data_IF_830322113719
#
_entry.id   IF_830322113719
#
_cell.length_a   1.000
_cell.length_b   1.000
_cell.length_c   1.000
_cell.angle_alpha   90.00
_cell.angle_beta   90.00
_cell.angle_gamma   90.00
#
_symmetry.space_group_name_H-M   'P 1'
#
loop_
_entity.id
_entity.type
_entity.pdbx_description
1 polymer ?
#
# COMPACT_ATOMS: atom_id res chain seq x y z
N UNK A 1 -46.24 7.97 54.33
CA UNK A 1 -45.63 6.99 54.06
C UNK A 1 -45.90 6.40 52.84
N UNK A 2 -45.04 6.32 52.02
CA UNK A 2 -44.25 5.70 51.22
C UNK A 2 -44.15 4.78 51.27
N UNK A 3 -44.07 3.87 50.19
CA UNK A 3 -42.92 4.02 48.87
C UNK A 3 -43.80 3.77 47.41
N UNK A 4 -43.82 4.14 46.31
CA UNK A 4 -43.85 3.50 45.20
C UNK A 4 -42.41 3.45 44.35
N UNK A 5 -42.26 2.47 44.34
CA UNK A 5 -40.65 2.26 43.85
C UNK A 5 -41.02 2.44 42.30
N UNK A 6 -39.97 3.35 41.25
CA UNK A 6 -39.96 3.53 40.02
C UNK A 6 -38.22 3.03 40.00
N UNK A 7 -38.04 1.55 39.22
CA UNK A 7 -36.83 1.41 39.21
C UNK A 7 -36.39 1.57 37.85
N UNK A 8 -35.63 2.95 38.27
CA UNK A 8 -34.54 3.36 36.88
C UNK A 8 -33.89 2.82 36.21
N UNK A 9 -34.42 2.84 35.20
CA UNK A 9 -33.47 1.68 33.59
C UNK A 9 -32.36 2.37 33.61
N UNK A 10 -31.00 1.68 33.95
CA UNK A 10 -29.79 2.56 33.62
C UNK A 10 -29.67 2.87 31.73
N UNK A 11 -29.23 4.33 31.41
CA UNK A 11 -28.97 4.73 30.25
C UNK A 11 -28.01 4.12 29.52
N UNK A 12 -28.80 3.95 28.51
CA UNK A 12 -28.23 3.35 26.95
C UNK A 12 -27.05 4.48 26.91
N UNK A 13 -25.55 3.55 26.56
CA UNK A 13 -24.42 4.58 26.60
C UNK A 13 -24.66 4.55 25.10
N UNK A 14 -24.24 5.59 24.33
CA UNK A 14 -24.55 6.06 23.52
C UNK A 14 -23.14 5.37 22.64
N UNK A 15 -23.66 4.39 21.65
CA UNK A 15 -22.24 3.57 21.00
C UNK A 15 -21.86 4.84 20.53
N UNK A 16 -20.04 4.73 20.48
CA UNK A 16 -19.24 5.33 19.33
C UNK A 16 -19.09 4.59 18.27
N UNK A 17 -20.06 5.56 17.19
CA UNK A 17 -19.38 5.38 15.88
C UNK A 17 -18.02 5.14 15.40
N UNK A 18 -18.03 4.02 15.38
CA UNK A 18 -16.83 3.10 14.95
C UNK A 18 -16.45 3.90 13.46
N UNK A 19 -15.96 5.14 13.81
CA UNK A 19 -15.06 5.52 12.67
C UNK A 19 -14.47 4.63 12.06
N UNK A 20 -14.66 4.02 11.52
CA UNK A 20 -13.35 2.93 10.21
C UNK A 20 -12.53 3.70 10.01
N UNK A 21 -11.26 4.09 10.38
CA UNK A 21 -10.31 4.95 9.40
C UNK A 21 -10.16 4.03 8.30
N UNK A 22 -9.78 4.35 7.15
CA UNK A 22 -9.48 4.06 5.65
C UNK A 22 -8.05 3.50 6.13
N UNK A 23 -8.26 2.27 5.95
CA UNK A 23 -6.69 1.31 5.76
C UNK A 23 -6.28 1.82 4.20
N UNK A 24 -4.81 2.06 4.53
CA UNK A 24 -3.62 1.98 3.78
C UNK A 24 -3.91 0.88 2.77
N UNK A 25 -4.67 0.91 1.27
CA UNK A 25 -4.81 -0.07 0.52
C UNK A 25 -3.22 0.01 -0.67
N UNK A 26 -2.61 -1.26 0.01
CA UNK A 26 -1.53 -1.77 -1.04
C UNK A 26 -1.62 -2.85 -2.35
N UNK A 27 -1.26 -2.60 -3.63
CA UNK A 27 -1.20 -3.69 -4.06
C UNK A 27 0.28 -4.45 -4.34
N UNK A 28 0.57 -5.34 -3.79
CA UNK A 28 2.02 -6.31 -3.94
C UNK A 28 1.99 -7.15 -5.48
N UNK A 29 2.98 -6.71 -6.24
CA UNK A 29 3.26 -6.94 -7.78
C UNK A 29 4.10 -7.61 -8.03
N UNK A 30 4.21 -8.30 -9.01
CA UNK A 30 4.98 -9.28 -9.45
C UNK A 30 5.29 -9.26 -11.02
N UNK A 31 6.08 -8.06 -11.51
CA UNK A 31 5.83 -7.85 -13.04
C UNK A 31 6.62 -9.03 -13.61
N UNK A 32 6.27 -9.10 -15.09
CA UNK A 32 7.13 -9.89 -16.10
C UNK A 32 7.29 -11.53 -15.39
N UNK A 33 8.22 -12.33 -16.08
CA UNK A 33 8.35 -13.96 -16.15
C UNK A 33 9.27 -14.20 -14.66
N UNK A 34 9.20 -13.23 -13.75
CA UNK A 34 9.92 -13.28 -12.60
C UNK A 34 8.84 -13.99 -11.16
N UNK A 35 9.48 -15.94 -11.57
CA UNK A 35 9.19 -16.83 -10.50
C UNK A 35 9.26 -16.65 -8.91
N UNK A 36 9.95 -15.63 -8.53
CA UNK A 36 10.65 -15.69 -7.22
C UNK A 36 9.39 -15.16 -6.27
N UNK A 37 9.07 -15.56 -5.93
CA UNK A 37 7.49 -15.34 -5.11
C UNK A 37 7.79 -14.91 -3.38
N UNK A 38 8.77 -15.31 -3.14
CA UNK A 38 8.48 -15.63 -1.74
C UNK A 38 8.92 -14.68 -1.14
N UNK A 39 9.64 -13.18 -1.63
CA UNK A 39 9.67 -12.03 -0.74
C UNK A 39 8.49 -11.29 -1.30
N UNK A 40 7.29 -11.25 -1.91
CA UNK A 40 6.28 -10.73 -2.08
C UNK A 40 5.44 -11.40 -1.10
N UNK A 41 5.22 -12.29 -0.96
CA UNK A 41 4.79 -13.13 0.25
C UNK A 41 4.68 -12.85 1.69
N UNK A 42 6.28 -12.98 1.43
CA UNK A 42 6.85 -12.40 2.86
C UNK A 42 6.36 -10.54 3.29
N UNK A 43 6.19 -9.98 2.30
CA UNK A 43 6.21 -8.30 2.39
C UNK A 43 4.78 -8.43 2.39
N UNK A 44 3.97 -9.28 1.74
CA UNK A 44 2.14 -9.23 1.83
C UNK A 44 2.18 -9.53 3.24
N UNK A 45 2.50 -10.41 3.58
CA UNK A 45 2.05 -10.97 5.25
C UNK A 45 2.43 -9.96 5.82
N UNK A 46 3.08 -9.21 6.10
CA UNK A 46 3.95 -8.03 7.01
C UNK A 46 3.19 -6.99 6.99
N UNK A 47 2.61 -6.43 6.05
CA UNK A 47 1.80 -5.43 5.49
C UNK A 47 0.36 -5.52 5.99
N UNK A 48 -0.13 -6.85 5.85
CA UNK A 48 -1.41 -7.47 6.33
C UNK A 48 -1.27 -7.70 8.08
N UNK A 49 -0.35 -8.17 8.69
CA UNK A 49 0.12 -7.68 10.20
C UNK A 49 0.14 -6.36 10.53
N UNK A 50 0.74 -5.64 9.94
CA UNK A 50 0.97 -4.35 10.16
C UNK A 50 -0.98 -3.62 10.02
N UNK A 51 -1.75 -4.08 9.78
CA UNK A 51 -3.35 -3.78 9.55
C UNK A 51 -3.64 -2.76 8.02
N UNK A 52 -2.96 -3.20 6.94
CA UNK A 52 -3.05 -2.74 5.69
C UNK A 52 -4.00 -3.48 5.17
N UNK A 53 -4.99 -3.02 4.27
CA UNK A 53 -5.67 -4.25 2.94
C UNK A 53 -4.45 -4.02 2.39
N UNK A 54 -4.47 -5.63 1.75
CA UNK A 54 -3.37 -5.99 0.32
C UNK A 54 -3.69 -7.03 -0.21
N UNK A 55 -3.41 -6.15 -1.96
CA UNK A 55 -3.81 -7.05 -2.67
C UNK A 55 -2.89 -7.85 -3.56
N UNK A 56 -3.10 -9.26 -3.68
CA UNK A 56 -1.36 -9.94 -3.93
C UNK A 56 -1.96 -10.23 -5.69
N UNK A 57 -1.49 -9.99 -6.64
CA UNK A 57 -1.28 -10.32 -8.08
C UNK A 57 -1.16 -11.75 -8.27
N UNK A 58 -0.48 -12.46 -7.54
CA UNK A 58 0.59 -13.36 -8.17
C UNK A 58 1.65 -13.11 -8.98
N UNK A 59 1.77 -14.31 -9.64
CA UNK A 59 3.27 -14.05 -10.73
C UNK A 59 2.67 -13.69 -12.48
N UNK A 60 3.46 -13.14 -12.56
CA UNK A 60 3.45 -13.17 -14.21
C UNK A 60 2.36 -12.24 -14.71
N UNK A 61 2.41 -10.88 -13.61
CA UNK A 61 1.84 -9.67 -14.51
C UNK A 61 2.00 -8.83 -15.11
N UNK A 62 1.66 -8.16 -16.43
CA UNK A 62 1.93 -7.24 -17.05
C UNK A 62 2.04 -5.68 -16.55
N UNK A 63 2.56 -4.91 -16.91
CA UNK A 63 2.60 -3.43 -16.27
C UNK A 63 1.50 -3.17 -16.48
N UNK A 64 0.81 -3.01 -17.45
CA UNK A 64 -0.78 -2.68 -18.12
C UNK A 64 -1.83 -3.42 -17.20
N UNK A 65 -1.46 -4.76 -16.78
CA UNK A 65 -2.58 -5.74 -15.74
C UNK A 65 -2.45 -4.55 -14.17
N UNK A 66 -1.02 -4.74 -13.89
CA UNK A 66 -0.73 -3.94 -12.27
C UNK A 66 -1.76 -2.31 -12.26
N UNK A 67 -1.05 -1.91 -13.62
CA UNK A 67 -1.64 -0.56 -13.42
C UNK A 67 -3.41 0.03 -13.35
N UNK A 68 -3.87 -1.08 -13.96
CA UNK A 68 -5.47 -1.48 -14.48
C UNK A 68 -5.77 -1.45 -12.94
N UNK A 69 -5.45 -3.14 -11.98
CA UNK A 69 -5.41 -3.74 -11.35
C UNK A 69 -5.62 -2.26 -9.78
N UNK A 70 -4.35 -1.38 -10.14
CA UNK A 70 -4.04 -0.42 -8.94
C UNK A 70 -5.31 0.57 -9.01
N UNK A 71 -5.85 0.81 -10.62
CA UNK A 71 -6.64 1.83 -10.47
C UNK A 71 -8.33 1.66 -10.25
N UNK A 72 -8.56 0.29 -10.75
CA UNK A 72 -9.80 -0.83 -9.80
C UNK A 72 -10.04 -0.83 -8.41
N UNK A 73 -8.78 -1.19 -7.87
CA UNK A 73 -8.31 -1.44 -6.26
C UNK A 73 -8.98 0.06 -5.87
N UNK A 74 -8.31 1.10 -6.23
CA UNK A 74 -8.36 2.50 -5.57
C UNK A 74 -7.43 2.22 -4.59
N UNK A 75 -5.76 1.57 -4.96
CA UNK A 75 -4.85 1.70 -3.74
C UNK A 75 -4.15 3.19 -3.72
N UNK A 76 -3.36 2.81 -2.63
CA UNK A 76 -2.37 4.00 -2.22
C UNK A 76 -1.03 4.01 -2.29
N UNK A 77 -0.48 2.69 -2.36
CA UNK A 77 -0.04 1.77 -2.92
C UNK A 77 0.91 0.59 -3.76
N UNK A 78 1.78 0.81 -4.67
CA UNK A 78 1.87 -0.03 -5.77
C UNK A 78 3.19 -0.79 -4.86
N UNK A 79 3.62 -1.60 -4.60
CA UNK A 79 4.94 -2.33 -4.17
C UNK A 79 5.41 -3.38 -4.99
N UNK A 80 6.09 -3.32 -5.71
CA UNK A 80 6.74 -4.43 -7.51
C UNK A 80 7.73 -5.20 -6.05
N UNK A 81 7.61 -6.31 -6.53
CA UNK A 81 8.78 -7.50 -6.10
C UNK A 81 9.81 -8.03 -7.43
N UNK A 82 10.71 -7.52 -8.14
CA UNK A 82 11.51 -7.86 -9.26
C UNK A 82 13.17 -8.07 -8.54
N UNK A 83 13.23 -9.75 -8.89
CA UNK A 83 14.12 -10.25 -9.00
C UNK A 83 15.03 -10.72 -10.01
N UNK A 84 14.33 -10.44 -11.43
CA UNK A 84 14.81 -10.80 -12.44
C UNK A 84 15.91 -9.69 -13.38
N UNK A 85 16.14 -8.45 -12.65
CA UNK A 85 16.84 -7.36 -13.27
C UNK A 85 16.64 -6.80 -14.04
N UNK A 86 15.24 -7.04 -14.67
CA UNK A 86 15.12 -6.03 -14.99
C UNK A 86 13.97 -4.62 -14.37
N UNK A 87 14.29 -4.19 -13.55
CA UNK A 87 13.67 -3.13 -12.66
C UNK A 87 13.95 -1.76 -12.99
N UNK A 88 15.25 -1.35 -14.12
CA UNK A 88 14.84 -0.04 -14.86
C UNK A 88 14.15 0.20 -16.08
N UNK A 89 13.28 -1.08 -16.37
CA UNK A 89 12.97 -1.03 -17.39
C UNK A 89 11.21 -1.39 -16.90
N UNK A 90 10.58 -2.25 -15.81
CA UNK A 90 9.46 -2.07 -15.13
C UNK A 90 9.26 -1.48 -14.50
N UNK A 91 9.87 -0.71 -13.76
CA UNK A 91 9.32 0.23 -12.53
C UNK A 91 9.06 1.87 -13.34
N UNK A 92 10.03 1.94 -14.26
CA UNK A 92 9.12 2.99 -15.52
C UNK A 92 7.95 3.19 -16.52
N UNK A 93 8.05 1.98 -16.86
CA UNK A 93 6.49 1.48 -17.22
C UNK A 93 5.69 1.24 -16.52
N UNK A 94 5.61 0.87 -15.16
CA UNK A 94 4.77 0.77 -14.54
C UNK A 94 4.39 2.34 -13.90
N UNK A 95 5.29 3.57 -13.37
CA UNK A 95 5.25 4.08 -13.42
C UNK A 95 4.25 5.09 -14.38
N UNK A 96 4.69 5.27 -15.64
CA UNK A 96 4.12 5.90 -16.75
C UNK A 96 2.89 5.82 -16.78
N UNK A 97 2.34 4.31 -16.92
CA UNK A 97 1.19 3.92 -17.21
C UNK A 97 0.24 4.25 -15.51
N UNK A 98 0.60 4.40 -14.36
CA UNK A 98 -0.34 5.24 -13.38
C UNK A 98 -0.17 6.70 -13.38
N UNK A 99 0.86 6.67 -13.90
CA UNK A 99 0.80 8.82 -14.17
C UNK A 99 -0.49 9.09 -15.34
N UNK A 100 -0.44 7.90 -16.77
CA UNK A 100 -1.06 8.03 -17.69
C UNK A 100 -2.80 8.03 -17.30
N UNK A 101 -2.82 7.14 -15.82
CA UNK A 101 -4.19 7.07 -15.84
C UNK A 101 -4.68 8.35 -14.72
N UNK A 102 -3.88 8.87 -14.29
CA UNK A 102 -3.96 10.16 -13.11
C UNK A 102 -4.06 9.71 -11.67
N UNK A 103 -3.00 8.49 -11.72
CA UNK A 103 -2.52 7.67 -10.24
C UNK A 103 -1.63 8.35 -9.44
N UNK A 104 -1.06 10.09 -9.85
CA UNK A 104 0.26 10.50 -9.74
C UNK A 104 0.08 10.19 -8.16
N UNK A 105 -0.43 10.56 -7.41
CA UNK A 105 -0.58 10.17 -6.08
C UNK A 105 0.21 8.96 -5.62
N UNK A 106 -0.48 7.79 -6.54
CA UNK A 106 -0.25 6.52 -5.55
C UNK A 106 1.56 6.14 -5.49
N UNK A 107 1.78 5.72 -4.40
CA UNK A 107 2.99 5.32 -4.46
C UNK A 107 3.86 4.27 -4.88
N UNK A 108 4.48 4.58 -5.90
CA UNK A 108 5.24 3.57 -6.41
C UNK A 108 6.47 3.42 -5.55
N UNK A 109 6.49 1.52 -5.13
CA UNK A 109 7.68 1.48 -4.19
C UNK A 109 7.77 0.09 -4.59
N UNK A 110 8.97 -0.80 -3.82
CA UNK A 110 9.06 -1.84 -3.93
C UNK A 110 10.59 -2.65 -3.53
N UNK A 111 11.26 -3.47 -4.15
CA UNK A 111 12.39 -4.23 -4.09
C UNK A 111 12.69 -5.18 -4.50
N UNK A 112 14.34 -5.89 -4.28
CA UNK A 112 14.58 -7.21 -5.14
C UNK A 112 16.06 -6.84 -5.06
N UNK A 113 16.60 -7.75 -5.65
CA UNK A 113 18.18 -7.25 -6.28
C UNK A 113 18.45 -6.08 -7.09
N UNK A 114 18.39 -5.14 -6.89
CA UNK A 114 19.07 -3.88 -7.50
C UNK A 114 20.24 -3.16 -6.92
N UNK A 115 20.80 -2.85 -7.93
CA UNK A 115 21.35 -1.97 -7.40
C UNK A 115 21.67 -1.07 -6.96
N UNK A 116 22.65 -0.54 -6.17
CA UNK A 116 22.24 0.92 -5.81
C UNK A 116 22.21 2.12 -6.47
N UNK A 117 22.74 2.49 -7.39
CA UNK A 117 22.55 3.51 -8.76
C UNK A 117 21.26 3.36 -9.15
N UNK A 118 21.09 1.95 -9.34
CA UNK A 118 19.75 2.02 -10.66
C UNK A 118 18.65 2.62 -9.32
N UNK A 119 19.05 2.21 -7.97
CA UNK A 119 17.93 2.75 -7.02
C UNK A 119 17.81 3.91 -6.81
N UNK A 120 19.03 4.42 -6.85
CA UNK A 120 19.13 6.50 -7.00
C UNK A 120 18.19 6.79 -8.22
N UNK A 121 18.74 5.49 -9.83
CA UNK A 121 18.48 6.29 -10.58
C UNK A 121 16.80 6.46 -10.98
N UNK A 122 16.67 5.11 -9.85
CA UNK A 122 15.01 5.03 -10.33
C UNK A 122 14.25 5.92 -9.15
N UNK A 123 14.60 6.57 -8.21
CA UNK A 123 14.25 7.56 -6.50
C UNK A 123 13.85 8.94 -7.88
N UNK A 124 15.02 9.43 -8.75
CA UNK A 124 15.08 10.20 -9.77
C UNK A 124 13.84 10.83 -11.14
N UNK A 125 13.35 9.40 -11.08
CA UNK A 125 12.09 9.02 -12.08
C UNK A 125 10.35 9.09 -11.46
N UNK A 126 11.01 9.43 -10.12
CA UNK A 126 9.70 9.38 -8.63
C UNK A 126 9.02 7.86 -8.17
N UNK A 127 10.23 7.21 -8.43
CA UNK A 127 9.59 5.99 -7.41
C UNK A 127 10.08 6.43 -6.58
N UNK A 128 9.16 5.37 -5.48
CA UNK A 128 9.65 5.60 -4.00
C UNK A 128 11.04 4.92 -3.79
N UNK A 129 11.41 5.12 -2.38
CA UNK A 129 12.31 3.79 -1.34
C UNK A 129 12.37 2.77 -1.87
N UNK A 130 13.16 1.77 -2.35
CA UNK A 130 13.35 1.24 -2.76
C UNK A 130 14.09 -0.08 -1.48
N UNK A 131 13.79 -1.36 -1.58
CA UNK A 131 14.40 -2.09 -0.74
C UNK A 131 15.27 -3.67 -0.87
N UNK A 132 16.35 -3.60 -0.85
CA UNK A 132 17.53 -4.23 -1.35
C UNK A 132 17.43 -5.39 -0.24
N UNK A 133 18.17 -6.96 -0.22
CA UNK A 133 18.16 -7.68 0.38
C UNK A 133 18.69 -7.74 1.51
N UNK A 134 18.02 -8.05 2.68
CA UNK A 134 18.32 -8.05 4.40
C UNK A 134 17.31 -7.11 4.63
N UNK A 135 17.00 -6.06 4.28
CA UNK A 135 15.84 -4.85 4.39
C UNK A 135 14.68 -6.23 5.55
N UNK A 136 14.55 -5.19 6.55
CA UNK A 136 13.65 -5.89 7.49
C UNK A 136 12.03 -5.00 7.00
N UNK A 137 10.88 -6.10 7.25
CA UNK A 137 9.53 -5.85 6.70
C UNK A 137 8.94 -4.71 7.17
N UNK A 138 9.67 -4.49 8.50
CA UNK A 138 8.88 -3.56 9.18
C UNK A 138 9.66 -2.26 8.66
N UNK A 139 11.15 -2.13 8.12
CA UNK A 139 11.65 -1.20 7.91
C UNK A 139 10.51 -0.39 6.54
N UNK A 140 9.81 -1.18 5.50
CA UNK A 140 9.22 -1.27 4.37
C UNK A 140 7.76 -0.91 4.79
N UNK A 141 7.28 -1.49 6.08
CA UNK A 141 5.68 -0.94 6.53
C UNK A 141 6.14 0.37 7.14
N UNK A 142 7.13 0.74 7.67
CA UNK A 142 6.92 2.13 8.69
C UNK A 142 7.34 3.22 7.57
N UNK A 143 8.01 3.00 6.50
CA UNK A 143 8.37 4.01 5.11
C UNK A 143 6.70 4.01 4.33
N UNK A 144 5.95 3.09 4.54
CA UNK A 144 4.92 3.07 3.48
C UNK A 144 3.85 3.73 4.76
N UNK A 145 3.84 3.99 6.07
CA UNK A 145 2.75 4.31 6.97
C UNK A 145 3.31 6.05 6.99
N UNK A 146 4.42 6.14 7.45
CA UNK A 146 5.34 7.93 7.12
C UNK A 146 4.79 8.45 5.93
N UNK A 147 5.14 7.75 4.70
CA UNK A 147 4.81 8.48 3.07
C UNK A 147 3.23 8.54 2.65
N UNK A 148 2.32 7.04 3.54
CA UNK A 148 0.63 7.85 3.43
C UNK A 148 0.22 8.72 4.18
N UNK A 149 0.81 9.12 6.14
CA UNK A 149 0.54 9.92 6.86
C UNK A 149 0.67 11.61 5.95
N UNK A 150 1.92 11.55 5.62
CA UNK A 150 1.66 12.84 4.56
C UNK A 150 1.56 13.30 3.58
N UNK A 151 0.97 11.98 2.48
CA UNK A 151 0.80 11.93 1.37
C UNK A 151 -0.75 11.73 1.16
N UNK A 152 -1.09 10.74 1.78
CA UNK A 152 -2.31 10.03 1.46
C UNK A 152 -3.57 10.65 1.37
N UNK A 153 -4.60 9.79 1.41
CA UNK A 153 -5.89 10.69 1.61
C UNK A 153 -6.35 11.33 2.55
N UNK A 154 -5.92 13.16 2.12
CA UNK A 154 -6.39 14.00 2.67
C UNK A 154 -7.83 13.83 2.98
N UNK A 155 -8.20 13.33 4.34
CA UNK A 155 -9.90 13.83 4.91
C UNK A 155 -11.00 14.80 4.42
N UNK A 156 -11.74 14.19 3.33
CA UNK A 156 -12.32 14.64 2.90
C UNK A 156 -13.27 15.49 4.05
N UNK A 157 -12.77 16.03 4.87
CA UNK A 157 -13.48 17.24 6.01
C UNK A 157 -14.27 18.19 5.08
N UNK A 158 -15.33 18.00 5.10
CA UNK A 158 -17.06 19.00 5.62
C UNK A 158 -16.39 20.45 5.06
N UNK A 159 -16.28 20.83 4.14
CA UNK A 159 -16.72 22.15 2.95
C UNK A 159 -18.28 22.00 3.91
N UNK A 160 -18.34 23.20 4.65
CA UNK A 160 -20.00 23.19 5.14
C UNK A 160 -20.15 24.07 3.88
#
# INVERSE_FOLDING_TARGET
>A
MTENSRAELPGRTAGKKRLIEPKIRVLVAKPGLDGHDRGAKVMAAALQDAGMEVIYTGLHQTPEMIAATALQEDVDVVALSILSGAHMTLFPRVKSLLDGQGMDRVLLTGGGIIPAEDMEALNDLGVGRLFGPGTSTSEAVDYIRAWFDEHGRQASGATG
#
